data_IF_224894785517
#
_entry.id   IF_224894785517
#
_cell.length_a   1.000
_cell.length_b   1.000
_cell.length_c   1.000
_cell.angle_alpha   90.00
_cell.angle_beta   90.00
_cell.angle_gamma   90.00
#
_symmetry.space_group_name_H-M   'P 1'
#
loop_
_entity.id
_entity.type
_entity.pdbx_description
1 polymer ?
#
# COMPACT_ATOMS: atom_id res chain seq x y z
N UNK A 1 -6.00 -40.34 -14.59
CA UNK A 1 -6.35 -39.92 -16.05
C UNK A 1 -5.84 -38.32 -15.53
N UNK A 2 -4.86 -37.96 -15.90
CA UNK A 2 -4.35 -36.43 -16.34
C UNK A 2 -4.87 -35.51 -16.15
N UNK A 3 -5.33 -34.39 -15.42
CA UNK A 3 -6.20 -33.41 -15.41
C UNK A 3 -4.96 -32.79 -15.92
N UNK A 4 -4.99 -32.11 -17.73
CA UNK A 4 -4.36 -31.32 -18.33
C UNK A 4 -4.47 -29.88 -17.30
N UNK A 5 -3.82 -29.79 -16.57
CA UNK A 5 -3.64 -27.96 -15.68
C UNK A 5 -3.38 -27.37 -17.14
N UNK A 6 -5.05 -26.73 -17.88
CA UNK A 6 -4.76 -25.39 -18.38
C UNK A 6 -4.28 -24.30 -18.20
N UNK A 7 -3.42 -23.76 -18.62
CA UNK A 7 -2.83 -22.45 -18.33
C UNK A 7 -3.97 -21.80 -18.17
N UNK A 8 -3.80 -20.79 -17.24
CA UNK A 8 -4.71 -19.31 -17.24
C UNK A 8 -4.01 -18.22 -17.63
N UNK A 9 -4.93 -17.28 -17.97
CA UNK A 9 -4.32 -16.23 -18.62
C UNK A 9 -4.74 -14.95 -17.51
N UNK A 10 -4.27 -14.19 -16.35
CA UNK A 10 -3.87 -12.84 -15.61
C UNK A 10 -4.28 -11.90 -16.34
N UNK A 11 -5.22 -11.02 -16.15
CA UNK A 11 -4.65 -9.82 -16.39
C UNK A 11 -5.22 -8.98 -15.37
N UNK A 12 -4.32 -8.35 -14.84
CA UNK A 12 -4.17 -7.67 -13.65
C UNK A 12 -4.21 -5.39 -13.65
N UNK A 13 -4.91 -5.32 -13.55
CA UNK A 13 -5.45 -3.74 -13.60
C UNK A 13 -5.06 -2.92 -12.57
N UNK A 14 -4.61 -2.16 -12.90
CA UNK A 14 -3.93 -0.96 -11.50
C UNK A 14 -3.01 0.18 -12.06
N UNK A 15 -2.68 0.99 -11.16
CA UNK A 15 -2.02 2.14 -11.56
C UNK A 15 -1.76 3.59 -10.88
N UNK A 16 -1.29 3.94 -10.89
CA UNK A 16 -1.17 5.37 -11.03
C UNK A 16 -0.21 5.71 -9.67
N UNK A 17 -0.18 4.75 -8.53
CA UNK A 17 0.51 5.19 -7.52
C UNK A 17 0.74 3.69 -6.80
N UNK A 18 1.99 3.73 -6.36
CA UNK A 18 2.36 2.65 -5.34
C UNK A 18 1.69 1.83 -4.58
N UNK A 19 0.48 2.71 -3.85
CA UNK A 19 -0.72 2.09 -3.30
C UNK A 19 -1.39 1.20 -4.00
N UNK A 20 -1.67 0.99 -5.36
CA UNK A 20 -2.08 0.26 -6.16
C UNK A 20 -1.08 -0.93 -6.34
N UNK A 21 -0.30 -0.23 -7.32
CA UNK A 21 0.83 -1.06 -7.70
C UNK A 21 1.22 -2.15 -7.19
N UNK A 22 1.79 -1.79 -5.97
CA UNK A 22 2.29 -3.09 -5.15
C UNK A 22 1.68 -3.81 -4.60
N UNK A 23 0.44 -3.63 -4.12
CA UNK A 23 -0.47 -5.03 -4.32
C UNK A 23 -0.68 -6.07 -5.65
N UNK A 24 -0.93 -5.28 -6.83
CA UNK A 24 -1.04 -5.32 -8.07
C UNK A 24 0.07 -6.53 -8.33
N UNK A 25 1.56 -5.91 -7.96
CA UNK A 25 2.54 -6.55 -8.04
C UNK A 25 2.83 -8.17 -7.18
N UNK A 26 2.56 -7.55 -5.86
CA UNK A 26 2.79 -8.86 -4.84
C UNK A 26 1.61 -10.06 -5.64
N UNK A 27 0.55 -9.90 -5.71
CA UNK A 27 -0.76 -10.33 -6.33
C UNK A 27 0.09 -11.53 -7.59
N UNK A 28 1.05 -10.47 -8.36
CA UNK A 28 1.41 -10.84 -9.95
C UNK A 28 2.30 -12.36 -9.81
N UNK A 29 3.71 -11.58 -8.39
CA UNK A 29 4.58 -12.39 -8.10
C UNK A 29 3.67 -13.96 -7.18
N UNK A 30 2.88 -13.76 -6.82
CA UNK A 30 2.18 -15.14 -6.09
C UNK A 30 1.89 -16.15 -7.35
N UNK A 31 0.86 -15.39 -8.60
CA UNK A 31 0.50 -16.27 -9.49
C UNK A 31 1.53 -17.22 -10.15
N UNK A 32 2.67 -16.35 -10.38
CA UNK A 32 3.96 -16.80 -11.21
C UNK A 32 4.40 -18.16 -10.32
N UNK A 33 4.63 -17.64 -8.81
CA UNK A 33 5.27 -18.88 -8.48
C UNK A 33 4.45 -19.45 -7.85
N UNK A 34 2.90 -20.03 -7.68
CA UNK A 34 2.26 -20.97 -7.82
C UNK A 34 2.39 -21.79 -9.37
N UNK A 35 2.51 -21.15 -10.31
CA UNK A 35 2.47 -21.83 -11.65
C UNK A 35 3.04 -21.01 -12.64
N UNK A 36 4.13 -21.33 -13.04
CA UNK A 36 5.00 -21.11 -14.09
C UNK A 36 4.33 -21.00 -15.72
N UNK A 37 3.57 -22.02 -15.40
CA UNK A 37 2.42 -22.34 -16.89
C UNK A 37 1.59 -21.16 -16.97
N UNK A 38 0.97 -20.41 -16.22
CA UNK A 38 0.30 -19.29 -16.23
C UNK A 38 0.79 -18.23 -16.82
N UNK A 39 -0.23 -17.21 -17.18
CA UNK A 39 0.12 -16.19 -17.83
C UNK A 39 -0.53 -15.01 -17.16
N UNK A 40 0.78 -13.85 -16.60
CA UNK A 40 0.14 -12.57 -15.79
C UNK A 40 0.45 -11.85 -16.29
N UNK A 41 -0.37 -11.08 -17.07
CA UNK A 41 -0.21 -9.59 -17.92
C UNK A 41 -0.89 -8.20 -16.79
N UNK A 42 -0.31 -7.10 -17.14
CA UNK A 42 -0.49 -5.56 -16.23
C UNK A 42 -1.20 -5.05 -17.42
N UNK A 43 -2.23 -4.44 -16.66
CA UNK A 43 -2.89 -3.07 -17.49
C UNK A 43 -2.34 -2.30 -16.73
N UNK A 44 -1.88 -1.23 -17.61
CA UNK A 44 -1.85 0.13 -16.74
C UNK A 44 -1.53 1.60 -18.11
N UNK A 45 -1.37 2.52 -17.20
CA UNK A 45 -0.98 4.04 -17.93
C UNK A 45 0.31 4.20 -18.43
N UNK A 46 1.17 4.82 -19.40
CA UNK A 46 2.32 5.01 -19.57
C UNK A 46 2.69 6.08 -18.74
N UNK A 47 1.55 7.03 -18.13
CA UNK A 47 2.33 8.12 -16.89
C UNK A 47 2.30 8.08 -15.88
N UNK A 48 1.78 6.32 -15.31
CA UNK A 48 1.98 5.85 -13.82
C UNK A 48 3.24 5.31 -13.23
N UNK A 49 3.33 4.82 -12.20
CA UNK A 49 4.44 4.14 -11.65
C UNK A 49 4.31 2.67 -12.01
N UNK A 50 3.58 2.08 -12.48
CA UNK A 50 3.28 1.08 -13.45
C UNK A 50 4.05 0.72 -14.93
N UNK A 51 4.23 1.85 -15.46
CA UNK A 51 4.89 1.62 -17.10
C UNK A 51 6.76 1.83 -16.50
N UNK A 52 6.99 2.16 -14.94
CA UNK A 52 8.33 1.45 -14.60
C UNK A 52 8.70 -0.02 -14.07
N UNK A 53 7.66 0.16 -13.16
CA UNK A 53 7.55 -1.24 -11.80
C UNK A 53 7.33 -2.18 -12.69
N UNK A 54 6.13 -2.36 -13.14
CA UNK A 54 5.50 -3.31 -14.00
C UNK A 54 7.26 -4.17 -14.99
N UNK A 55 7.65 -3.54 -16.16
CA UNK A 55 8.51 -4.28 -16.14
C UNK A 55 10.16 -4.36 -15.40
N UNK A 56 10.29 -3.37 -14.85
CA UNK A 56 11.77 -3.88 -13.98
C UNK A 56 11.12 -5.50 -13.19
N UNK A 57 9.65 -5.86 -13.05
CA UNK A 57 9.50 -6.99 -12.00
C UNK A 57 9.60 -8.33 -13.35
N UNK A 58 9.70 -7.51 -14.90
CA UNK A 58 9.48 -8.87 -15.86
C UNK A 58 7.89 -9.36 -16.02
N UNK A 59 7.60 -8.56 -15.80
CA UNK A 59 5.78 -8.30 -16.36
C UNK A 59 5.64 -7.56 -17.84
N UNK A 60 5.03 -8.05 -18.44
CA UNK A 60 4.46 -7.43 -19.74
C UNK A 60 3.41 -5.97 -19.48
N UNK A 61 3.49 -5.02 -20.18
CA UNK A 61 2.93 -4.12 -19.41
C UNK A 61 1.87 -3.97 -21.05
N UNK A 62 0.62 -4.20 -20.55
CA UNK A 62 -0.69 -3.47 -21.82
C UNK A 62 -1.19 -2.53 -21.58
N UNK A 63 -0.77 -1.57 -22.37
CA UNK A 63 -1.30 -0.04 -21.96
C UNK A 63 -3.18 0.55 -22.59
N UNK A 64 -3.65 0.76 -21.61
CA UNK A 64 -4.49 1.82 -21.67
C UNK A 64 -4.48 3.50 -21.59
N UNK A 65 -5.26 4.11 -22.62
CA UNK A 65 -5.60 5.56 -22.13
C UNK A 65 -5.68 6.02 -21.26
N UNK A 66 -5.27 6.73 -20.30
CA UNK A 66 -5.68 7.55 -18.78
C UNK A 66 -6.94 8.47 -19.04
N UNK A 67 -7.82 7.92 -18.48
CA UNK A 67 -9.29 8.09 -18.56
C UNK A 67 -9.63 8.75 -16.69
N UNK A 68 -9.65 10.34 -16.53
CA UNK A 68 -10.12 10.55 -14.96
C UNK A 68 -11.10 10.65 -15.24
N UNK A 69 -11.58 10.35 -14.64
CA UNK A 69 -13.21 10.56 -13.89
C UNK A 69 -13.27 12.38 -13.62
N UNK A 70 -14.33 13.12 -14.44
CA UNK A 70 -14.53 14.00 -14.44
C UNK A 70 -15.19 14.60 -12.81
N UNK A 71 -14.64 15.83 -12.16
CA UNK A 71 -14.73 16.09 -11.15
C UNK A 71 -15.62 17.24 -11.10
N UNK A 72 -15.50 18.24 -12.27
CA UNK A 72 -16.43 19.17 -12.74
C UNK A 72 -17.38 19.34 -13.80
N UNK A 73 -18.05 19.84 -14.05
CA UNK A 73 -18.97 19.67 -15.88
C UNK A 73 -17.63 20.68 -16.28
N UNK A 74 -16.91 20.25 -17.47
CA UNK A 74 -16.26 21.01 -18.16
C UNK A 74 -16.04 20.20 -19.36
N UNK A 75 -15.45 20.45 -20.21
CA UNK A 75 -14.82 20.00 -21.81
C UNK A 75 -14.05 18.86 -21.59
N UNK A 76 -13.38 18.42 -20.58
CA UNK A 76 -12.87 17.24 -20.01
C UNK A 76 -14.61 16.04 -20.14
N UNK A 77 -15.17 16.52 -18.97
CA UNK A 77 -16.91 16.08 -18.45
C UNK A 77 -17.43 15.48 -20.18
N UNK A 78 -17.74 16.47 -20.83
CA UNK A 78 -18.59 16.27 -22.27
C UNK A 78 -17.54 15.36 -23.28
N UNK A 79 -15.85 15.28 -22.71
CA UNK A 79 -15.54 14.29 -23.81
C UNK A 79 -15.15 13.18 -23.34
N UNK A 80 -15.58 12.73 -21.84
CA UNK A 80 -15.19 11.60 -21.32
C UNK A 80 -16.17 10.72 -21.72
N UNK A 81 -17.37 9.94 -21.90
CA UNK A 81 -17.65 9.06 -22.93
C UNK A 81 -17.40 8.68 -23.81
N UNK A 82 -16.64 9.53 -24.83
CA UNK A 82 -15.99 9.51 -25.71
C UNK A 82 -14.56 8.68 -25.30
N UNK A 83 -14.07 9.23 -24.67
CA UNK A 83 -12.51 8.37 -24.38
C UNK A 83 -12.68 7.36 -23.76
N UNK A 84 -13.75 7.06 -22.29
CA UNK A 84 -13.85 6.22 -21.51
C UNK A 84 -14.16 4.76 -22.76
N UNK A 85 -15.05 5.45 -23.43
CA UNK A 85 -15.58 4.48 -24.85
C UNK A 85 -14.28 3.25 -25.57
N UNK A 86 -13.76 4.65 -25.92
CA UNK A 86 -11.81 3.91 -26.55
C UNK A 86 -11.29 3.52 -25.68
N UNK A 87 -11.20 3.84 -24.57
CA UNK A 87 -10.19 2.74 -23.42
C UNK A 87 -10.99 1.58 -23.45
N UNK A 88 -12.41 1.60 -23.11
CA UNK A 88 -12.57 0.26 -22.78
C UNK A 88 -12.47 -0.77 -24.20
N UNK A 89 -12.31 -0.23 -25.51
CA UNK A 89 -12.54 -1.23 -26.59
C UNK A 89 -10.84 -1.36 -26.42
N UNK A 90 -9.71 -0.45 -26.03
CA UNK A 90 -8.65 -0.67 -26.70
C UNK A 90 -8.51 -2.67 -25.57
N UNK A 91 -8.84 -1.90 -23.80
CA UNK A 91 -9.32 -3.25 -23.18
C UNK A 91 -9.83 -4.65 -23.54
N UNK A 92 -10.70 -4.53 -24.25
CA UNK A 92 -11.42 -5.82 -25.32
C UNK A 92 -10.30 -6.68 -26.32
N UNK A 93 -9.90 -5.40 -26.65
CA UNK A 93 -8.94 -6.01 -27.95
C UNK A 93 -8.09 -6.76 -27.00
N UNK A 94 -7.58 -6.13 -25.63
CA UNK A 94 -6.43 -7.14 -24.90
C UNK A 94 -6.92 -8.34 -24.21
N UNK A 95 -8.16 -8.43 -23.85
CA UNK A 95 -8.98 -9.32 -23.40
C UNK A 95 -8.89 -10.84 -24.46
N UNK A 96 -8.77 -10.44 -25.48
CA UNK A 96 -9.63 -11.18 -26.88
C UNK A 96 -8.13 -11.81 -27.43
N UNK A 97 -6.97 -11.04 -27.80
CA UNK A 97 -5.74 -10.88 -28.64
C UNK A 97 -4.79 -12.22 -27.38
N UNK A 98 -5.06 -11.66 -26.09
CA UNK A 98 -4.28 -12.55 -24.58
C UNK A 98 -5.48 -14.01 -24.71
N UNK A 99 -6.53 -13.85 -25.06
CA UNK A 99 -7.28 -15.40 -24.40
C UNK A 99 -7.34 -14.67 -22.85
N UNK A 100 -7.81 -13.88 -22.50
CA UNK A 100 -7.46 -13.47 -20.38
C UNK A 100 -9.08 -14.08 -19.97
N UNK A 101 -8.49 -14.99 -19.58
CA UNK A 101 -9.55 -15.80 -18.54
C UNK A 101 -10.22 -15.29 -16.91
N UNK A 102 -9.76 -14.11 -16.40
CA UNK A 102 -9.95 -13.34 -15.37
C UNK A 102 -9.71 -12.10 -15.27
N UNK A 103 -9.91 -11.30 -15.00
CA UNK A 103 -9.43 -9.72 -15.00
C UNK A 103 -9.19 -9.63 -13.07
N UNK A 104 -8.35 -8.77 -12.73
CA UNK A 104 -8.07 -8.27 -11.09
C UNK A 104 -8.21 -6.70 -11.16
N UNK A 105 -9.10 -6.10 -10.58
CA UNK A 105 -8.43 -5.11 -10.61
C UNK A 105 -8.34 -4.57 -9.21
N UNK A 106 -7.35 -3.25 -9.11
CA UNK A 106 -6.40 -3.06 -8.08
C UNK A 106 -6.91 -1.34 -7.70
N UNK A 107 -7.53 -1.08 -8.96
CA UNK A 107 -7.88 0.74 -8.27
C UNK A 107 -6.77 1.55 -9.45
N UNK A 108 -7.60 2.99 -9.45
CA UNK A 108 -6.35 3.52 -10.39
C UNK A 108 -7.48 3.79 -11.83
N UNK A 109 -6.58 4.42 -12.90
CA UNK A 109 -6.94 4.92 -13.80
C UNK A 109 -7.63 3.35 -15.02
N UNK A 110 -6.72 2.77 -14.85
CA UNK A 110 -7.03 0.97 -15.87
C UNK A 110 -8.15 0.63 -15.37
N UNK A 111 -8.47 0.44 -14.07
CA UNK A 111 -9.39 -0.59 -13.69
C UNK A 111 -10.96 -0.23 -14.00
N UNK A 112 -11.17 1.07 -14.47
CA UNK A 112 -12.89 1.07 -14.59
C UNK A 112 -13.39 0.67 -16.05
N UNK A 113 -12.08 0.45 -16.99
CA UNK A 113 -12.29 0.25 -18.38
C UNK A 113 -12.01 -1.02 -18.41
N UNK A 114 -11.28 -1.93 -17.29
CA UNK A 114 -10.90 -3.04 -17.56
C UNK A 114 -12.62 -3.91 -17.02
N UNK A 115 -12.90 -3.32 -15.87
CA UNK A 115 -14.27 -3.95 -15.50
C UNK A 115 -15.17 -4.10 -16.37
N UNK A 116 -15.49 -2.66 -16.86
CA UNK A 116 -16.33 -2.69 -18.27
C UNK A 116 -16.44 -3.56 -19.38
N UNK A 117 -14.82 -3.62 -20.33
CA UNK A 117 -14.17 -4.65 -20.74
C UNK A 117 -14.49 -6.35 -20.67
N UNK A 118 -14.08 -6.48 -19.34
CA UNK A 118 -14.65 -7.57 -18.64
C UNK A 118 -16.04 -7.88 -18.85
N UNK A 119 -16.65 -7.44 -18.94
CA UNK A 119 -17.94 -7.60 -18.22
C UNK A 119 -18.40 -8.11 -19.88
N UNK A 120 -18.18 -7.40 -20.93
CA UNK A 120 -18.65 -7.13 -22.09
C UNK A 120 -18.23 -8.34 -22.95
N UNK A 121 -16.95 -9.06 -22.77
CA UNK A 121 -16.25 -10.20 -23.20
C UNK A 121 -16.50 -11.18 -22.00
N UNK A 122 -17.76 -11.37 -21.26
CA UNK A 122 -18.22 -12.22 -20.44
C UNK A 122 -17.02 -12.72 -19.54
N UNK A 123 -16.16 -12.61 -19.46
CA UNK A 123 -14.93 -12.37 -18.45
C UNK A 123 -15.07 -12.26 -17.01
N UNK A 124 -14.84 -13.28 -15.96
CA UNK A 124 -14.82 -12.71 -14.80
C UNK A 124 -13.99 -11.91 -14.17
N UNK A 125 -14.54 -11.07 -13.22
CA UNK A 125 -13.69 -10.02 -12.48
C UNK A 125 -13.72 -9.75 -11.40
N UNK A 126 -12.77 -9.60 -10.30
CA UNK A 126 -12.47 -9.67 -9.24
C UNK A 126 -11.76 -8.33 -8.71
N UNK A 127 -12.33 -7.47 -7.64
CA UNK A 127 -12.07 -6.09 -7.41
C UNK A 127 -11.40 -6.02 -5.94
N UNK A 128 -10.11 -5.60 -5.64
CA UNK A 128 -9.62 -5.61 -4.95
C UNK A 128 -9.21 -4.06 -4.52
N UNK A 129 -9.78 -3.67 -3.15
CA UNK A 129 -9.98 -2.37 -2.35
C UNK A 129 -8.78 -1.92 -1.33
N UNK A 130 -7.62 -1.67 -1.85
CA UNK A 130 -6.54 -1.26 -0.64
C UNK A 130 -7.32 0.01 -0.04
N UNK A 131 -8.07 0.75 0.30
CA UNK A 131 -8.21 2.01 0.82
C UNK A 131 -9.35 1.73 2.09
N UNK A 132 -9.86 2.20 2.86
CA UNK A 132 -11.16 1.93 3.75
C UNK A 132 -11.77 2.78 3.31
N UNK A 133 -11.49 3.58 2.38
CA UNK A 133 -12.59 4.73 1.65
C UNK A 133 -12.56 4.39 0.24
N UNK A 134 -13.64 3.72 -0.76
CA UNK A 134 -13.42 2.90 -1.56
C UNK A 134 -13.11 4.13 -2.94
N UNK A 135 -12.48 3.45 -3.83
CA UNK A 135 -12.36 4.15 -4.99
C UNK A 135 -13.56 4.16 -6.11
N UNK A 136 -13.79 5.11 -6.68
CA UNK A 136 -14.89 5.35 -7.73
C UNK A 136 -15.15 4.01 -8.59
N UNK A 137 -13.63 3.97 -9.01
CA UNK A 137 -13.90 2.67 -9.96
C UNK A 137 -14.30 1.72 -9.05
N UNK A 138 -13.95 1.46 -8.17
CA UNK A 138 -13.54 -0.30 -7.24
C UNK A 138 -15.21 -0.16 -6.98
N UNK A 139 -16.02 0.89 -6.39
CA UNK A 139 -17.39 1.18 -6.07
C UNK A 139 -18.43 0.69 -7.29
N UNK A 140 -18.24 1.13 -8.48
CA UNK A 140 -18.96 0.73 -9.31
C UNK A 140 -18.75 -0.99 -9.83
N UNK A 141 -17.35 -1.59 -10.03
CA UNK A 141 -16.65 -2.99 -10.44
C UNK A 141 -17.62 -3.61 -9.74
N UNK A 142 -17.53 -3.28 -7.93
CA UNK A 142 -17.90 -4.01 -7.12
C UNK A 142 -19.37 -4.68 -7.36
N UNK A 143 -20.54 -4.12 -8.06
CA UNK A 143 -21.96 -4.06 -8.08
C UNK A 143 -22.04 -5.70 -9.15
N UNK A 144 -20.76 -5.57 -9.62
CA UNK A 144 -20.91 -6.79 -11.03
C UNK A 144 -19.73 -7.66 -10.94
N UNK A 145 -18.96 -7.44 -9.77
CA UNK A 145 -17.77 -8.32 -9.43
C UNK A 145 -17.84 -10.23 -9.62
N UNK A 146 -17.27 -10.69 -9.67
CA UNK A 146 -17.46 -12.08 -9.30
C UNK A 146 -16.90 -11.88 -8.00
N UNK A 147 -15.99 -11.26 -7.54
CA UNK A 147 -15.36 -11.73 -5.70
C UNK A 147 -15.25 -9.68 -5.98
N UNK A 148 -15.17 -9.50 -4.65
CA UNK A 148 -14.35 -8.23 -4.06
C UNK A 148 -14.00 -8.63 -2.35
N UNK A 149 -12.96 -8.58 -2.97
CA UNK A 149 -11.36 -8.17 -1.69
C UNK A 149 -11.41 -6.89 -0.91
N UNK A 150 -11.53 -6.66 0.32
CA UNK A 150 -10.52 -5.29 0.83
C UNK A 150 -9.84 -5.38 1.70
N UNK A 151 -9.04 -4.39 1.95
CA UNK A 151 -7.93 -4.15 2.95
C UNK A 151 -8.34 -4.29 4.73
N UNK A 152 -9.34 -3.48 4.75
CA UNK A 152 -9.71 -2.96 5.66
C UNK A 152 -11.78 -3.24 6.19
N UNK A 153 -11.88 -3.70 7.41
CA UNK A 153 -13.87 -4.15 7.74
C UNK A 153 -14.19 -3.13 7.25
N UNK A 154 -15.41 -3.17 7.05
CA UNK A 154 -16.38 -2.38 7.00
C UNK A 154 -16.32 -1.28 5.89
N UNK A 155 -15.24 -1.61 5.16
CA UNK A 155 -14.82 -0.79 3.70
C UNK A 155 -16.30 -0.72 2.66
N UNK A 156 -17.22 0.32 2.47
CA UNK A 156 -18.38 0.10 1.82
C UNK A 156 -18.96 -0.21 0.44
N UNK A 157 -18.45 -1.78 0.09
CA UNK A 157 -18.29 -2.20 -1.26
C UNK A 157 -19.44 -3.38 -1.30
N UNK A 158 -19.89 -3.45 -2.32
CA UNK A 158 -20.70 -4.65 -2.49
C UNK A 158 -20.19 -5.87 -2.56
N UNK A 159 -20.82 -7.10 -1.78
CA UNK A 159 -20.21 -8.32 -1.30
C UNK A 159 -18.74 -8.42 -1.03
N UNK A 160 -18.34 -7.21 -0.51
CA UNK A 160 -17.30 -7.26 0.33
C UNK A 160 -16.73 -8.42 1.73
N UNK A 161 -15.77 -8.99 1.04
CA UNK A 161 -14.31 -9.79 1.62
C UNK A 161 -13.46 -9.14 2.27
N UNK A 162 -12.85 -9.17 4.16
CA UNK A 162 -11.75 -9.08 4.10
C UNK A 162 -10.69 -9.88 3.52
N UNK A 163 -9.85 -9.14 3.00
CA UNK A 163 -8.52 -10.64 2.77
C UNK A 163 -7.07 -9.83 3.30
N UNK A 164 -7.22 -8.99 3.37
CA UNK A 164 -6.33 -8.10 3.63
C UNK A 164 -5.01 -7.22 2.42
N UNK A 165 -3.77 -6.77 2.70
CA UNK A 165 -3.30 -6.13 1.57
C UNK A 165 -2.25 -7.14 1.20
N UNK A 166 -2.20 -7.44 0.03
CA UNK A 166 -1.06 -7.90 -0.50
C UNK A 166 0.18 -7.80 -0.52
N UNK A 167 0.77 -7.83 0.14
CA UNK A 167 2.43 -7.27 0.26
C UNK A 167 3.15 -8.13 -0.58
N UNK A 168 4.51 -6.92 -0.31
CA UNK A 168 5.88 -7.49 -1.06
C UNK A 168 6.39 -8.77 0.00
N UNK A 169 7.31 -9.48 -0.48
CA UNK A 169 7.73 -10.34 -0.35
C UNK A 169 8.64 -10.29 0.42
N UNK A 170 9.49 -9.29 0.34
CA UNK A 170 10.49 -9.09 1.38
C UNK A 170 9.56 -8.25 2.56
N UNK A 171 8.44 -8.04 2.70
CA UNK A 171 7.81 -8.06 4.34
C UNK A 171 6.99 -9.13 4.74
N UNK A 172 6.37 -10.49 3.74
CA UNK A 172 5.94 -11.28 4.64
C UNK A 172 7.20 -12.27 4.77
N UNK A 173 8.40 -12.12 4.20
CA UNK A 173 9.07 -12.92 5.08
C UNK A 173 10.25 -12.59 6.03
N UNK A 174 9.79 -11.58 6.41
CA UNK A 174 10.65 -10.94 7.29
C UNK A 174 11.00 -11.62 8.45
N UNK A 175 11.88 -11.93 8.86
CA UNK A 175 12.38 -11.89 10.12
C UNK A 175 12.88 -10.66 10.75
N UNK A 176 12.52 -9.54 11.42
CA UNK A 176 13.14 -8.91 11.80
C UNK A 176 14.03 -8.80 13.26
N UNK A 177 14.35 -10.10 13.89
CA UNK A 177 15.23 -10.10 14.56
C UNK A 177 16.39 -10.61 13.56
N UNK A 178 16.59 -11.46 13.12
CA UNK A 178 17.18 -11.76 12.43
C UNK A 178 18.25 -10.82 11.35
N UNK A 179 17.69 -9.74 11.10
CA UNK A 179 17.80 -8.82 10.10
C UNK A 179 18.03 -7.12 10.68
N UNK A 180 18.22 -7.06 12.25
CA UNK A 180 18.44 -5.92 12.99
C UNK A 180 19.71 -5.49 12.82
N UNK A 181 20.64 -6.32 13.23
CA UNK A 181 22.35 -6.65 12.84
C UNK A 181 22.41 -5.62 11.54
N UNK A 182 22.27 -6.04 10.52
CA UNK A 182 22.16 -5.91 8.98
C UNK A 182 21.87 -4.37 8.94
N UNK A 183 20.57 -4.28 9.61
CA UNK A 183 20.03 -3.04 9.29
C UNK A 183 20.72 -2.11 10.13
N UNK A 184 21.13 -2.20 10.72
CA UNK A 184 22.29 -1.11 12.10
C UNK A 184 22.91 -0.63 11.11
N UNK A 185 23.73 -1.94 10.33
CA UNK A 185 25.23 -1.41 10.05
C UNK A 185 24.75 -0.72 8.30
N UNK A 186 23.20 -1.14 7.66
CA UNK A 186 22.96 -0.13 6.26
C UNK A 186 22.83 1.22 6.46
N UNK A 187 22.17 1.54 7.85
CA UNK A 187 21.89 2.76 8.39
C UNK A 187 22.40 3.46 9.65
N UNK A 188 23.85 3.04 9.82
CA UNK A 188 24.89 3.47 10.61
C UNK A 188 24.30 3.75 12.12
N UNK A 189 23.46 2.96 12.48
CA UNK A 189 22.83 2.86 13.51
C UNK A 189 22.67 2.02 14.41
N UNK A 190 22.80 2.25 16.30
CA UNK A 190 23.10 0.68 16.86
C UNK A 190 22.17 -0.51 16.88
N UNK A 191 22.50 -1.30 16.41
CA UNK A 191 21.05 -2.48 16.65
C UNK A 191 20.53 -2.45 17.66
N UNK A 192 21.22 -2.28 18.78
CA UNK A 192 20.78 -2.14 20.68
C UNK A 192 20.04 -1.82 21.08
N UNK A 193 19.87 -0.51 20.70
CA UNK A 193 19.22 0.59 21.03
C UNK A 193 17.51 1.08 20.53
N UNK A 194 16.61 1.27 21.41
CA UNK A 194 15.17 1.32 20.96
C UNK A 194 15.44 2.80 19.69
N UNK A 195 14.56 1.87 18.25
CA UNK A 195 14.77 2.85 17.20
C UNK A 195 13.75 3.34 16.72
N UNK A 196 13.50 4.72 17.13
CA UNK A 196 11.75 5.50 16.14
C UNK A 196 12.32 5.66 14.57
N UNK A 197 11.40 4.60 14.19
CA UNK A 197 11.47 5.24 12.05
C UNK A 197 10.69 6.07 12.01
N UNK A 198 10.56 7.26 11.27
CA UNK A 198 9.99 8.15 10.47
C UNK A 198 10.16 8.63 9.34
N UNK A 199 8.78 8.61 8.86
CA UNK A 199 8.43 8.67 7.43
C UNK A 199 7.28 9.15 6.73
N UNK A 200 7.20 10.12 5.64
CA UNK A 200 6.06 10.39 4.88
C UNK A 200 5.53 9.92 4.03
N UNK A 201 6.20 8.88 3.17
CA UNK A 201 6.15 8.47 2.22
C UNK A 201 7.00 9.20 1.04
N UNK A 202 6.98 8.45 -0.62
CA UNK A 202 8.49 8.80 -0.93
C UNK A 202 8.44 10.30 -1.42
N UNK A 203 7.57 11.06 -1.46
CA UNK A 203 7.41 12.52 -1.48
C UNK A 203 7.94 13.45 -0.30
N UNK A 204 7.98 12.38 0.71
CA UNK A 204 8.35 13.31 2.01
C UNK A 204 7.01 13.81 2.92
N UNK A 205 7.07 14.55 4.09
CA UNK A 205 5.77 14.92 4.44
C UNK A 205 6.46 16.02 5.24
N UNK A 206 6.58 17.61 4.61
CA UNK A 206 6.90 19.08 5.13
C UNK A 206 6.66 18.83 6.70
N UNK A 207 5.40 18.97 6.65
CA UNK A 207 4.73 19.02 8.53
C UNK A 207 5.50 18.39 9.54
N UNK A 208 5.37 16.73 8.54
CA UNK A 208 6.47 15.81 9.60
C UNK A 208 7.50 16.12 9.80
N UNK A 209 8.45 16.67 8.70
CA UNK A 209 9.41 16.44 8.73
C UNK A 209 10.38 18.36 9.94
N UNK A 210 9.36 19.58 10.02
CA UNK A 210 9.40 20.13 10.49
C UNK A 210 9.14 20.46 12.04
N UNK A 211 8.06 19.22 12.64
CA UNK A 211 7.86 18.69 13.50
C UNK A 211 8.75 18.15 14.30
N UNK A 212 9.52 17.28 13.47
CA UNK A 212 10.64 16.68 13.71
C UNK A 212 12.13 16.81 13.77
N UNK A 213 12.18 18.35 13.33
CA UNK A 213 13.30 19.18 13.27
C UNK A 213 13.33 19.44 14.80
N UNK A 214 12.33 19.92 15.84
CA UNK A 214 11.94 20.84 16.94
C UNK A 214 12.10 19.68 17.54
N UNK A 215 11.79 18.72 17.47
CA UNK A 215 11.20 17.16 18.45
C UNK A 215 12.20 16.58 18.97
N UNK A 216 13.53 16.03 17.95
CA UNK A 216 13.68 14.93 17.83
C UNK A 216 15.00 14.66 19.47
N UNK A 217 15.85 15.95 20.20
CA UNK A 217 16.40 16.06 20.88
C UNK A 217 16.09 15.49 22.13
N UNK A 218 14.98 15.68 22.50
CA UNK A 218 13.78 15.16 22.77
C UNK A 218 14.00 13.16 23.07
N UNK A 219 13.69 13.21 21.96
CA UNK A 219 13.32 11.45 21.96
C UNK A 219 15.00 11.28 21.72
N UNK A 220 16.14 11.60 21.99
CA UNK A 220 17.32 10.69 21.67
C UNK A 220 17.73 11.17 23.07
N UNK A 221 17.23 11.90 23.97
CA UNK A 221 17.48 12.40 25.66
C UNK A 221 16.52 11.42 26.23
N UNK A 222 15.74 10.89 25.68
CA UNK A 222 14.92 9.99 26.20
C UNK A 222 15.83 8.18 26.05
N UNK A 223 16.55 8.45 25.24
CA UNK A 223 17.50 7.03 25.07
C UNK A 223 17.40 6.52 23.82
N UNK A 224 16.60 7.18 22.61
CA UNK A 224 16.23 6.60 20.80
C UNK A 224 16.95 7.21 20.61
N UNK A 225 16.93 6.01 19.65
CA UNK A 225 17.65 6.76 18.25
C UNK A 225 16.52 6.71 17.54
N UNK A 226 16.73 7.28 16.04
CA UNK A 226 15.93 8.03 14.66
C UNK A 226 16.53 7.20 13.94
N UNK A 227 15.70 6.83 12.60
CA UNK A 227 15.78 7.04 11.56
C UNK A 227 14.90 7.27 10.86
N UNK A 228 15.09 8.57 9.91
CA UNK A 228 14.09 9.69 9.53
C UNK A 228 14.21 9.40 7.64
N UNK A 229 13.36 8.93 7.40
CA UNK A 229 13.36 9.46 5.74
C UNK A 229 12.64 10.72 5.23
N UNK A 230 13.64 11.49 5.04
CA UNK A 230 12.59 12.71 5.12
C UNK A 230 11.70 13.24 3.45
N UNK A 231 12.33 12.38 2.52
CA UNK A 231 11.57 12.77 0.89
C UNK A 231 12.61 13.42 0.28
N UNK A 232 12.39 12.84 -1.36
CA UNK A 232 13.61 13.59 -2.09
C UNK A 232 13.12 15.16 -2.11
N UNK A 233 12.29 15.54 -1.61
CA UNK A 233 12.13 17.17 -2.00
C UNK A 233 11.83 18.07 -0.46
N UNK A 234 12.57 17.72 0.32
CA UNK A 234 12.67 18.27 1.81
C UNK A 234 14.27 17.69 1.78
N UNK A 235 14.70 19.38 2.22
CA UNK A 235 16.03 19.21 2.07
C UNK A 235 16.20 19.58 3.99
N UNK A 236 16.38 18.53 4.51
CA UNK A 236 16.43 18.43 6.20
C UNK A 236 18.22 18.13 6.51
N UNK A 237 18.28 19.46 7.62
CA UNK A 237 19.60 19.38 7.65
C UNK A 237 19.91 17.94 8.81
N UNK A 238 21.23 17.16 8.63
CA UNK A 238 21.31 16.65 9.54
C UNK A 238 21.45 16.83 10.39
N UNK A 239 21.12 16.94 12.41
CA UNK A 239 22.06 17.46 12.90
C UNK A 239 23.11 17.20 13.45
N UNK A 240 23.12 15.99 13.06
CA UNK A 240 24.88 15.81 13.38
C UNK A 240 25.18 14.45 14.89
N UNK A 241 23.98 14.56 15.01
CA UNK A 241 24.38 13.45 16.40
C UNK A 241 24.16 12.00 15.68
N UNK A 242 24.74 11.06 15.88
CA UNK A 242 25.16 9.89 16.09
C UNK A 242 23.91 8.99 15.91
N UNK A 243 23.06 9.21 16.67
CA UNK A 243 21.78 8.74 16.94
C UNK A 243 20.33 9.29 16.28
N UNK A 244 20.75 10.36 15.17
CA UNK A 244 19.68 10.92 14.36
C UNK A 244 19.83 10.50 12.81
N UNK A 245 19.75 9.96 12.12
CA UNK A 245 19.87 9.67 11.05
C UNK A 245 18.94 10.01 9.65
N UNK A 246 19.33 11.14 9.08
CA UNK A 246 18.51 12.05 7.96
C UNK A 246 18.64 10.73 6.73
N UNK A 247 17.58 10.55 6.22
CA UNK A 247 18.05 9.80 4.71
C UNK A 247 16.87 10.56 3.65
N UNK A 248 17.11 10.57 2.48
CA UNK A 248 16.06 11.48 1.58
C UNK A 248 15.39 10.30 1.66
N UNK A 249 15.35 9.20 1.10
CA UNK A 249 14.77 7.83 0.72
C UNK A 249 15.07 6.51 1.16
N UNK A 250 14.34 5.55 1.72
CA UNK A 250 14.31 4.23 2.22
C UNK A 250 14.14 3.24 0.81
N UNK A 251 15.26 2.65 0.68
CA UNK A 251 15.28 1.73 -0.20
C UNK A 251 14.57 0.35 -0.16
N UNK A 252 15.23 0.11 0.99
CA UNK A 252 15.18 -1.26 1.69
C UNK A 252 14.12 -1.14 3.05
N UNK A 253 13.29 -1.05 2.83
CA UNK A 253 12.04 -0.67 3.61
C UNK A 253 12.26 -2.12 4.97
N UNK A 254 12.07 -2.77 4.03
CA UNK A 254 12.77 -4.12 5.21
C UNK A 254 13.85 -3.85 6.12
N UNK A 255 14.15 -3.53 6.08
CA UNK A 255 15.45 -3.14 6.96
C UNK A 255 15.36 -2.04 7.63
N UNK A 256 14.74 -0.71 7.30
CA UNK A 256 14.37 0.19 8.31
C UNK A 256 13.20 -0.52 9.50
N UNK A 257 12.55 -1.62 8.67
CA UNK A 257 11.12 -2.12 9.63
C UNK A 257 11.81 -3.50 10.68
N UNK A 258 13.00 -4.05 10.53
CA UNK A 258 13.78 -5.02 11.05
C UNK A 258 14.53 -3.58 12.26
N UNK A 259 14.81 -2.79 12.19
CA UNK A 259 15.45 -1.80 13.47
C UNK A 259 14.44 -1.01 14.04
N UNK A 260 13.09 -0.48 13.23
CA UNK A 260 11.99 0.06 13.80
C UNK A 260 11.13 -1.16 15.39
N UNK A 261 11.39 0.07 16.11
CA UNK A 261 10.66 -0.69 17.85
C UNK A 261 9.42 0.27 17.49
N UNK A 262 9.68 1.45 17.32
CA UNK A 262 8.11 2.11 16.96
C UNK A 262 7.95 3.09 15.72
N UNK A 263 6.91 3.22 14.58
CA UNK A 263 6.53 3.80 13.97
C UNK A 263 6.33 5.40 13.63
N UNK A 264 6.50 6.34 13.57
CA UNK A 264 5.89 7.51 12.91
C UNK A 264 5.70 7.61 11.10
N UNK A 265 4.79 7.50 11.42
CA UNK A 265 4.20 8.12 9.88
C UNK A 265 2.63 8.66 9.10
N UNK A 266 2.80 8.87 8.23
CA UNK A 266 1.43 8.81 7.11
C UNK A 266 0.62 7.27 7.54
N UNK A 267 -0.64 7.76 7.16
CA UNK A 267 -1.71 6.58 7.51
C UNK A 267 -1.80 6.19 5.76
N UNK A 268 -1.14 5.93 4.90
CA UNK A 268 -1.49 5.31 3.69
C UNK A 268 -1.78 3.61 3.94
N UNK A 269 -2.51 3.27 2.74
CA UNK A 269 -3.27 1.81 2.97
C UNK A 269 -2.17 0.98 3.22
N UNK A 270 -1.43 1.00 2.25
CA UNK A 270 -0.08 -0.18 2.67
C UNK A 270 0.57 -0.03 3.74
N UNK A 271 0.97 1.34 4.02
CA UNK A 271 1.84 1.38 5.51
C UNK A 271 1.26 1.00 6.59
N UNK A 272 -0.16 1.00 6.78
CA UNK A 272 -0.95 0.45 8.41
C UNK A 272 -0.82 -1.03 7.86
N UNK A 273 -0.61 -1.47 6.75
CA UNK A 273 -1.03 -2.97 6.47
C UNK A 273 0.53 -3.53 6.52
N UNK A 274 1.48 -2.80 6.30
CA UNK A 274 2.79 -3.46 6.30
C UNK A 274 3.13 -3.31 7.58
N UNK A 275 3.21 -2.09 8.82
CA UNK A 275 3.31 -1.86 10.26
C UNK A 275 2.54 -2.83 11.08
N UNK A 276 1.52 -3.04 10.75
CA UNK A 276 0.42 -4.03 11.88
C UNK A 276 1.04 -5.43 11.15
N UNK A 277 1.25 -5.68 9.69
CA UNK A 277 1.48 -6.90 9.47
C UNK A 277 2.74 -7.61 10.12
N UNK A 278 3.60 -6.61 10.79
CA UNK A 278 4.90 -6.66 11.42
C UNK A 278 4.65 -6.15 12.53
N UNK A 279 3.97 -6.33 13.72
CA UNK A 279 3.57 -5.83 14.79
C UNK A 279 4.48 -4.95 15.48
N UNK A 280 4.04 -3.95 14.43
CA UNK A 280 4.93 -2.46 15.19
C UNK A 280 3.71 -1.64 15.63
N UNK A 281 4.34 -1.25 16.85
CA UNK A 281 3.24 0.09 17.31
C UNK A 281 3.53 1.55 16.70
N UNK A 282 2.48 2.32 16.18
CA UNK A 282 2.80 2.60 15.29
C UNK A 282 1.81 4.34 15.76
N UNK A 283 2.42 5.98 15.52
CA UNK A 283 2.03 6.98 15.58
C UNK A 283 2.10 7.44 14.19
N UNK A 284 0.35 7.64 13.69
CA UNK A 284 -0.02 8.03 12.53
C UNK A 284 -0.47 9.23 12.92
N UNK A 285 0.50 10.20 11.62
CA UNK A 285 -0.28 11.34 11.16
C UNK A 285 -1.13 11.89 9.80
N UNK A 286 -2.44 11.13 9.61
CA UNK A 286 -2.86 10.95 8.30
C UNK A 286 -2.77 12.67 7.54
N UNK A 287 -2.46 12.24 6.17
CA UNK A 287 -2.63 13.43 5.41
C UNK A 287 -3.98 13.66 4.70
N UNK A 288 -4.16 15.44 6.05
CA UNK A 288 -5.57 16.26 5.29
C UNK A 288 -5.90 16.47 4.22
N UNK A 289 -5.03 16.27 3.23
CA UNK A 289 -5.78 16.42 2.08
C UNK A 289 -6.17 15.40 0.83
N UNK A 290 -7.32 15.19 0.44
CA UNK A 290 -7.65 14.21 -0.55
C UNK A 290 -8.79 14.07 -0.01
N UNK A 291 -9.40 12.72 0.06
CA UNK A 291 -10.98 12.71 0.47
C UNK A 291 -10.84 11.86 1.96
N UNK A 292 -10.29 12.13 2.89
CA UNK A 292 -9.31 11.52 3.62
C UNK A 292 -9.55 9.95 4.09
N UNK A 293 -8.96 9.68 3.06
CA UNK A 293 -9.00 8.23 3.64
C UNK A 293 -8.01 7.64 4.46
N UNK A 294 -7.29 8.52 4.59
CA UNK A 294 -6.30 7.91 5.73
C UNK A 294 -6.39 7.78 6.83
N UNK A 295 -7.42 8.74 7.63
CA UNK A 295 -7.71 8.64 8.78
C UNK A 295 -8.33 7.21 8.89
N UNK A 296 -9.03 6.71 8.34
CA UNK A 296 -10.14 5.75 8.17
C UNK A 296 -9.26 4.72 7.90
N UNK A 297 -8.16 4.74 7.27
CA UNK A 297 -7.31 3.28 6.95
C UNK A 297 -6.87 3.24 8.42
N UNK A 298 -6.41 4.35 9.29
CA UNK A 298 -5.39 4.14 10.27
C UNK A 298 -6.73 3.65 11.44
N UNK A 299 -8.12 3.78 10.89
CA UNK A 299 -8.91 3.75 12.26
C UNK A 299 -9.41 1.86 13.00
N UNK A 300 -9.13 1.14 12.03
CA UNK A 300 -8.63 0.01 12.95
C UNK A 300 -7.88 -0.46 13.92
N UNK A 301 -6.74 0.51 13.76
CA UNK A 301 -5.14 -0.58 14.34
C UNK A 301 -5.78 0.56 15.68
N UNK A 302 -6.45 1.97 15.99
CA UNK A 302 -6.15 2.88 16.30
C UNK A 302 -7.52 2.00 17.40
N UNK A 303 -8.45 2.18 17.27
CA UNK A 303 -9.84 0.99 17.95
C UNK A 303 -8.94 -0.43 18.31
N UNK A 304 -7.72 -0.90 17.95
CA UNK A 304 -7.61 -2.58 18.16
C UNK A 304 -6.37 -1.76 19.46
N UNK A 305 -6.04 -0.72 19.89
CA UNK A 305 -4.93 -0.15 20.77
C UNK A 305 -3.85 -0.53 19.95
N UNK A 306 -3.47 -0.60 18.75
CA UNK A 306 -2.43 -0.54 17.91
C UNK A 306 -1.32 0.93 17.93
N UNK A 307 -2.62 1.87 17.73
CA UNK A 307 -1.64 3.05 17.31
C UNK A 307 -2.06 3.89 17.27
N UNK A 308 -1.71 5.00 17.83
CA UNK A 308 -2.38 6.69 18.06
C UNK A 308 -2.21 7.49 16.84
N UNK A 309 -2.96 8.51 17.02
CA UNK A 309 -3.29 9.82 15.40
C UNK A 309 -2.79 10.73 16.38
N UNK A 310 -2.33 11.40 15.48
CA UNK A 310 -2.13 13.04 15.58
C UNK A 310 -2.55 13.61 14.65
N UNK A 311 -3.65 14.42 14.59
CA UNK A 311 -4.29 15.08 13.19
C UNK A 311 -3.30 16.33 12.87
N UNK A 312 -3.33 15.86 11.62
CA UNK A 312 -1.83 16.68 10.19
C UNK A 312 -1.56 18.16 11.09
N UNK A 313 -3.42 18.73 10.98
CA UNK A 313 -3.33 20.10 11.53
C UNK A 313 -2.79 20.77 13.04
N UNK A 314 -2.71 19.42 13.91
CA UNK A 314 -2.04 19.92 15.09
C UNK A 314 -0.64 19.14 15.49
N UNK A 315 0.04 19.01 14.08
CA UNK A 315 0.88 18.32 14.40
C UNK A 315 2.13 19.54 14.64
N UNK A 316 2.83 19.83 16.20
CA UNK A 316 3.81 20.35 16.08
C UNK A 316 4.83 20.26 16.80
N UNK A 317 6.14 21.03 17.29
CA UNK A 317 7.14 20.06 17.33
C UNK A 317 6.70 19.62 19.49
N UNK A 318 5.98 20.60 19.82
CA UNK A 318 5.50 20.56 21.23
C UNK A 318 4.61 19.47 21.62
N UNK A 319 3.87 19.47 20.41
CA UNK A 319 2.59 18.49 20.59
C UNK A 319 3.21 16.87 20.42
N UNK A 320 4.17 16.74 19.20
CA UNK A 320 4.61 15.75 19.07
C UNK A 320 5.54 14.96 19.91
N UNK A 321 6.41 16.30 20.81
CA UNK A 321 7.06 15.55 21.84
C UNK A 321 6.23 15.20 23.16
N UNK A 322 4.82 15.69 23.20
CA UNK A 322 3.82 15.25 23.91
C UNK A 322 3.59 14.15 23.94
N UNK A 323 3.23 13.85 22.97
CA UNK A 323 2.89 12.49 22.66
C UNK A 323 3.99 11.50 22.84
N UNK A 324 5.40 11.25 21.70
CA UNK A 324 6.37 10.18 21.52
C UNK A 324 6.69 10.62 23.23
N UNK A 325 7.32 11.12 23.71
CA UNK A 325 8.61 10.66 24.87
C UNK A 325 7.30 9.76 25.80
N UNK A 326 6.94 10.30 26.34
CA UNK A 326 5.78 9.72 27.61
C UNK A 326 5.68 8.25 26.60
N UNK A 327 5.07 8.24 25.77
CA UNK A 327 4.63 6.67 24.67
C UNK A 327 6.44 5.86 24.84
N UNK A 328 7.10 6.47 24.10
CA UNK A 328 9.11 5.62 24.05
C UNK A 328 9.32 5.41 25.86
N UNK A 329 9.06 6.17 26.45
CA UNK A 329 9.34 5.55 27.84
C UNK A 329 8.63 4.54 28.57
N UNK A 330 7.40 4.08 27.94
CA UNK A 330 6.42 3.41 28.72
C UNK A 330 6.43 2.03 27.58
N UNK A 331 7.30 1.19 28.12
CA UNK A 331 7.62 -0.26 27.83
C UNK A 331 6.21 -1.45 27.36
N UNK A 332 5.29 -0.86 28.65
CA UNK A 332 4.25 -1.97 28.61
C UNK A 332 3.36 -1.37 27.64
N UNK A 333 3.24 -0.03 27.30
CA UNK A 333 2.12 0.22 26.62
C UNK A 333 2.26 -0.12 25.15
N UNK A 334 3.92 0.51 24.52
CA UNK A 334 4.94 -0.03 23.44
C UNK A 334 4.77 -1.84 23.27
N UNK A 335 4.24 -2.87 24.27
CA UNK A 335 4.25 -4.38 24.07
C UNK A 335 2.76 -4.41 24.10
N UNK A 336 2.00 -4.20 24.73
CA UNK A 336 0.34 -3.56 24.32
C UNK A 336 0.35 -3.45 22.84
N UNK A 337 0.59 -2.51 22.45
CA UNK A 337 0.88 -1.98 21.01
C UNK A 337 0.69 -2.67 20.32
N UNK A 338 2.33 -3.07 20.51
CA UNK A 338 2.49 -4.30 19.77
C UNK A 338 2.04 -5.50 19.33
N UNK A 339 1.07 -5.98 20.55
CA UNK A 339 0.79 -7.10 20.76
C UNK A 339 -1.18 -7.07 20.07
N UNK A 340 -1.82 -5.62 19.90
CA UNK A 340 -2.86 -5.40 19.66
C UNK A 340 -2.70 -5.66 17.65
N UNK A 341 -1.16 -4.78 17.37
CA UNK A 341 -1.27 -5.20 15.94
C UNK A 341 -1.23 -6.40 15.30
N UNK A 342 -0.77 -7.24 15.79
CA UNK A 342 -1.19 -8.70 15.42
C UNK A 342 -2.53 -8.96 15.18
N UNK A 343 -3.58 -8.50 15.82
CA UNK A 343 -5.38 -8.60 15.77
C UNK A 343 -5.54 -7.81 14.11
N UNK A 344 -4.53 -6.86 13.54
CA UNK A 344 -5.30 -6.05 12.52
C UNK A 344 -4.68 -6.43 11.11
N UNK A 345 -3.26 -6.90 11.72
CA UNK A 345 -2.59 -7.09 10.17
C UNK A 345 -2.61 -8.42 9.85
N UNK A 346 -2.81 -9.04 8.21
CA UNK A 346 -2.24 -10.00 7.92
C UNK A 346 -0.65 -10.28 7.16
N UNK A 347 0.32 -11.21 7.27
CA UNK A 347 0.80 -11.35 6.32
C UNK A 347 0.11 -12.36 4.73
N UNK A 348 -1.25 -13.07 5.04
CA UNK A 348 -1.07 -13.42 4.01
C UNK A 348 -2.44 -12.72 2.82
N UNK A 349 -2.40 -11.41 2.54
CA UNK A 349 -3.33 -11.15 2.16
C UNK A 349 -3.29 -11.50 0.43
N UNK A 350 -2.33 -11.78 0.21
CA UNK A 350 -1.88 -12.33 -1.01
C UNK A 350 -2.26 -13.70 -1.39
N UNK A 351 -2.26 -14.71 -0.57
CA UNK A 351 -2.61 -15.48 -0.70
C UNK A 351 -4.31 -16.10 -0.80
N UNK A 352 -5.04 -14.52 0.03
CA UNK A 352 -6.72 -14.70 0.09
C UNK A 352 -6.86 -13.91 -1.33
N UNK A 353 -6.41 -12.98 -1.73
CA UNK A 353 -6.63 -12.39 -3.12
C UNK A 353 -6.47 -13.22 -4.25
N UNK A 354 -5.69 -14.51 -3.92
CA UNK A 354 -5.36 -15.27 -5.27
C UNK A 354 -6.39 -16.29 -4.89
N UNK A 355 -7.02 -16.77 -3.49
CA UNK A 355 -8.27 -17.50 -3.22
C UNK A 355 -9.28 -17.10 -4.07
N UNK A 356 -9.89 -15.31 -3.82
CA UNK A 356 -10.26 -15.03 -4.34
C UNK A 356 -10.90 -14.98 -6.02
N UNK A 357 -9.37 -15.00 -6.41
CA UNK A 357 -9.38 -14.96 -7.98
C UNK A 357 -9.74 -16.42 -8.04
N UNK A 358 -9.07 -17.59 -7.48
CA UNK A 358 -9.69 -19.04 -8.12
C UNK A 358 -11.13 -19.14 -8.27
N UNK A 359 -11.83 -18.74 -7.18
CA UNK A 359 -13.24 -18.86 -7.34
C UNK A 359 -13.89 -17.98 -7.94
N UNK A 360 -13.61 -17.03 -8.80
CA UNK A 360 -14.01 -16.38 -9.59
C UNK A 360 -13.72 -17.35 -11.08
N UNK A 361 -12.58 -17.78 -11.25
CA UNK A 361 -12.78 -18.51 -12.14
C UNK A 361 -13.24 -19.81 -12.36
N UNK A 362 -13.49 -20.67 -11.18
CA UNK A 362 -14.62 -21.22 -10.94
C UNK A 362 -16.15 -21.73 -11.28
N UNK A 363 -16.25 -20.15 -11.39
CA UNK A 363 -17.98 -20.11 -11.77
C UNK A 363 -18.56 -19.72 -12.87
#
# INVERSE_FOLDING_TARGET
VTTGSTSTTYLLAGGGTAGHVNPLLAVADGLRARSAEDVVLVLGTREGLESRLVPQRGYELLIVDKVPFPRRPDVAAARFPVRFSRAVRQVRRHIREHHVDVVVGFGGYASAPAYVAARRERVPFVVHEANAKPGLANVLGARRAAATGVVFAGTPLAGARVVGMPLRREIVDLDRGARRAEAGERFGLDPALPTLLVFGGSLGARRLNAAMAGAWPAIVDAGWQVLHAAGERDEILDPGDARYRVVPYIDRMDLAFSLADVVLSRAGAATVSEISALSLPAVYVPYAVGNGEQALNAAAAVRAGAARVIPDGELTPARLRSELVPLLGDVDALSRMAAASTTVGTREGTENVIALIDEAVAR
#
